data_IF_090603664824
#
_entry.id   IF_090603664824
#
_cell.length_a   1.000
_cell.length_b   1.000
_cell.length_c   1.000
_cell.angle_alpha   90.00
_cell.angle_beta   90.00
_cell.angle_gamma   90.00
#
_symmetry.space_group_name_H-M   'P 1'
#
loop_
_entity.id
_entity.type
_entity.pdbx_description
1 polymer ?
#
# COMPACT_ATOMS: atom_id res chain seq x y z
N UNK A 1 -0.35 -14.52 0.37
CA UNK A 1 -0.28 -15.90 1.23
C UNK A 1 -0.06 -14.92 2.54
N UNK A 2 1.09 -14.52 2.83
CA UNK A 2 1.50 -13.69 4.43
C UNK A 2 0.56 -12.70 4.83
N UNK A 3 -0.08 -12.22 3.53
CA UNK A 3 -1.25 -11.49 3.96
C UNK A 3 -2.33 -11.93 4.38
N UNK A 4 -2.70 -12.97 4.56
CA UNK A 4 -3.42 -14.06 5.17
C UNK A 4 -2.97 -14.62 6.62
N UNK A 5 -1.99 -14.20 7.22
CA UNK A 5 -1.82 -14.21 8.33
C UNK A 5 -1.42 -13.10 9.27
N UNK A 6 -1.91 -12.20 8.52
CA UNK A 6 -2.06 -10.92 9.11
C UNK A 6 -3.49 -10.28 10.27
N UNK A 7 -4.35 -11.32 9.62
CA UNK A 7 -5.50 -11.11 10.43
C UNK A 7 -6.32 -9.60 10.87
N UNK A 8 -5.76 -8.46 10.50
CA UNK A 8 -6.52 -7.41 10.84
C UNK A 8 -6.48 -6.38 9.75
N UNK A 9 -6.43 -6.93 8.18
CA UNK A 9 -6.86 -5.96 6.83
C UNK A 9 -7.67 -6.88 6.25
N UNK A 10 -8.65 -5.63 5.90
CA UNK A 10 -9.36 -6.14 4.63
C UNK A 10 -8.95 -6.63 3.61
N UNK A 11 -7.50 -6.40 2.87
CA UNK A 11 -6.67 -7.30 2.48
C UNK A 11 -6.60 -8.51 2.39
N UNK A 12 -6.25 -9.06 3.65
CA UNK A 12 -6.17 -10.77 3.67
C UNK A 12 -7.60 -10.77 3.76
N UNK A 13 -8.68 -10.44 3.79
CA UNK A 13 -9.63 -11.28 2.89
C UNK A 13 -10.07 -11.16 1.81
N UNK A 14 -9.55 -10.04 1.14
CA UNK A 14 -9.51 -10.07 -0.55
C UNK A 14 -8.26 -10.96 -1.30
N UNK A 15 -7.45 -11.33 -0.24
CA UNK A 15 -6.42 -12.23 -1.11
C UNK A 15 -7.05 -13.72 -0.62
N UNK A 16 -7.77 -13.61 0.20
CA UNK A 16 -7.95 -15.20 0.30
C UNK A 16 -9.10 -15.33 -0.78
N UNK A 17 -10.52 -14.77 -0.52
CA UNK A 17 -11.15 -14.34 -1.90
C UNK A 17 -10.46 -14.95 -3.06
N UNK A 18 -9.62 -14.26 -3.67
CA UNK A 18 -8.62 -14.27 -4.70
C UNK A 18 -7.96 -15.94 -5.01
N UNK A 19 -7.88 -15.88 -3.91
CA UNK A 19 -6.67 -16.93 -3.73
C UNK A 19 -8.30 -18.33 -4.20
N UNK A 20 -8.85 -18.54 -3.13
CA UNK A 20 -10.20 -19.22 -3.81
C UNK A 20 -11.01 -19.30 -4.90
N UNK A 21 -11.13 -18.30 -5.27
CA UNK A 21 -11.60 -18.26 -7.04
C UNK A 21 -11.36 -18.20 -7.73
N UNK A 22 -9.35 -18.16 -7.75
CA UNK A 22 -8.37 -18.60 -8.79
C UNK A 22 -8.48 -20.26 -8.58
N UNK A 23 -8.57 -20.93 -7.52
CA UNK A 23 -9.09 -22.12 -7.40
C UNK A 23 -9.84 -22.88 -8.13
N UNK A 24 -10.73 -21.61 -8.03
CA UNK A 24 -11.95 -22.72 -8.62
C UNK A 24 -12.21 -22.73 -10.22
N UNK A 25 -11.67 -21.75 -10.59
CA UNK A 25 -11.10 -21.46 -12.55
C UNK A 25 -10.05 -21.84 -12.98
N UNK A 26 -9.47 -22.51 -12.77
CA UNK A 26 -8.07 -22.85 -13.40
C UNK A 26 -7.72 -24.30 -12.67
N UNK A 27 -7.19 -25.29 -13.18
CA UNK A 27 -6.49 -26.85 -13.18
C UNK A 27 -5.10 -26.49 -12.85
N UNK A 28 -4.69 -25.49 -13.42
CA UNK A 28 -3.15 -25.25 -12.73
C UNK A 28 -3.11 -23.93 -12.18
N UNK A 29 -2.27 -23.93 -11.23
CA UNK A 29 -2.01 -23.10 -10.25
C UNK A 29 -0.34 -22.92 -9.78
N UNK A 30 0.52 -21.85 -9.92
CA UNK A 30 1.86 -22.02 -9.35
C UNK A 30 1.39 -20.63 -8.31
N UNK A 31 1.64 -21.14 -6.87
CA UNK A 31 1.82 -20.09 -5.82
C UNK A 31 3.81 -20.11 -5.74
N UNK A 32 4.20 -18.87 -6.15
CA UNK A 32 5.73 -18.71 -5.56
C UNK A 32 5.67 -17.73 -4.71
N UNK A 33 6.48 -18.38 -3.70
CA UNK A 33 6.87 -17.18 -2.32
C UNK A 33 8.52 -17.48 -2.03
N UNK A 34 8.94 -16.18 -2.55
CA UNK A 34 10.62 -16.54 -2.30
C UNK A 34 11.48 -16.08 -0.94
N UNK A 35 9.85 -15.75 -0.41
CA UNK A 35 10.66 -15.34 1.35
C UNK A 35 10.22 -16.76 1.93
N UNK A 36 9.34 -17.93 1.44
CA UNK A 36 8.77 -18.56 2.67
C UNK A 36 9.77 -19.26 2.80
N UNK A 37 10.08 -19.80 4.32
CA UNK A 37 11.43 -20.91 4.22
C UNK A 37 10.12 -22.27 4.59
N UNK A 38 10.04 -22.52 3.23
CA UNK A 38 9.46 -23.80 3.15
C UNK A 38 10.15 -24.22 4.54
N UNK A 39 9.07 -25.18 4.90
CA UNK A 39 9.88 -26.37 6.15
C UNK A 39 9.99 -27.41 5.30
N UNK A 40 12.04 -28.01 5.88
CA UNK A 40 11.67 -29.08 5.81
C UNK A 40 10.84 -30.54 5.49
N UNK A 41 10.01 -30.59 6.12
CA UNK A 41 8.44 -31.49 5.49
C UNK A 41 7.47 -30.50 5.82
N UNK A 42 6.33 -31.43 5.19
CA UNK A 42 5.16 -30.67 4.74
C UNK A 42 4.28 -30.59 5.70
N UNK A 43 4.89 -31.69 7.36
CA UNK A 43 4.31 -31.57 8.44
C UNK A 43 4.86 -30.05 9.27
N UNK A 44 5.65 -29.19 9.11
CA UNK A 44 6.01 -28.12 9.52
C UNK A 44 5.32 -27.00 9.24
N UNK A 45 4.21 -27.02 8.26
CA UNK A 45 3.29 -25.88 7.59
C UNK A 45 2.35 -26.06 9.04
N UNK A 46 1.31 -25.00 8.94
CA UNK A 46 0.14 -24.69 9.94
C UNK A 46 -1.14 -25.86 9.08
N UNK A 47 -1.39 -26.39 9.98
CA UNK A 47 -2.38 -27.36 9.62
C UNK A 47 -3.27 -27.10 8.82
N UNK A 48 -4.15 -26.09 8.93
CA UNK A 48 -4.82 -25.32 8.16
C UNK A 48 -4.60 -24.90 6.73
N UNK A 49 -3.29 -24.98 6.63
CA UNK A 49 -2.17 -24.40 4.87
C UNK A 49 -2.70 -25.76 4.72
N UNK A 50 -1.95 -27.21 5.65
CA UNK A 50 -2.01 -28.34 4.81
C UNK A 50 -3.28 -28.85 4.53
N UNK A 51 -4.41 -28.27 5.17
CA UNK A 51 -5.42 -28.87 4.17
C UNK A 51 -6.09 -28.10 3.20
N UNK A 52 -5.75 -26.72 3.42
CA UNK A 52 -6.02 -26.01 2.30
C UNK A 52 -4.97 -26.56 0.63
N UNK A 53 -3.61 -27.02 1.04
CA UNK A 53 -3.25 -28.11 -0.17
C UNK A 53 -3.42 -28.77 -0.52
N UNK A 54 -3.83 -29.73 0.58
CA UNK A 54 -4.32 -30.75 0.20
C UNK A 54 -5.89 -30.89 -0.47
N UNK A 55 -6.60 -30.03 -0.27
CA UNK A 55 -8.27 -30.07 -0.61
C UNK A 55 -7.78 -29.48 -1.84
N UNK A 56 -7.07 -28.57 -2.01
CA UNK A 56 -7.08 -27.95 -3.49
C UNK A 56 -5.88 -28.90 -4.52
N UNK A 57 -5.39 -29.61 -4.37
CA UNK A 57 -4.03 -30.55 -5.03
C UNK A 57 -3.20 -30.32 -4.98
N UNK A 58 -2.38 -29.20 -4.68
CA UNK A 58 -1.48 -28.78 -4.79
C UNK A 58 -0.02 -29.38 -3.85
N UNK A 59 1.09 -29.39 -4.75
CA UNK A 59 2.28 -30.09 -4.77
C UNK A 59 3.32 -29.05 -4.07
N UNK A 60 4.36 -29.57 -3.21
CA UNK A 60 5.05 -28.68 -2.70
C UNK A 60 6.43 -28.54 -3.88
N UNK A 61 7.02 -27.56 -4.43
CA UNK A 61 7.71 -27.57 -5.51
C UNK A 61 9.21 -27.16 -4.47
N UNK A 62 9.84 -27.91 -3.63
CA UNK A 62 10.99 -27.05 -2.99
C UNK A 62 12.11 -26.63 -4.20
N UNK A 63 12.41 -25.55 -4.15
CA UNK A 63 13.97 -25.23 -4.88
C UNK A 63 14.70 -24.67 -3.34
N UNK A 64 16.02 -25.15 -3.63
CA UNK A 64 17.19 -25.06 -2.64
C UNK A 64 17.38 -23.07 -2.62
N UNK A 65 17.07 -22.48 -1.83
CA UNK A 65 17.10 -20.98 -2.41
C UNK A 65 18.66 -20.78 -1.81
N UNK A 66 19.52 -20.85 -3.41
CA UNK A 66 20.61 -20.02 -3.14
C UNK A 66 20.18 -18.57 -2.98
N UNK A 67 20.81 -17.30 -2.58
CA UNK A 67 20.06 -16.08 -2.56
C UNK A 67 21.50 -15.87 -4.14
N UNK A 68 20.75 -15.22 -4.81
CA UNK A 68 21.88 -14.95 -6.35
C UNK A 68 22.60 -13.94 -5.99
N UNK A 69 21.55 -12.98 -5.42
CA UNK A 69 22.49 -11.78 -4.89
C UNK A 69 23.03 -11.89 -3.20
N UNK A 70 24.12 -11.80 -3.33
CA UNK A 70 25.04 -11.74 -1.30
C UNK A 70 24.57 -10.33 -1.26
N UNK A 71 24.18 -10.31 0.53
CA UNK A 71 23.60 -8.99 0.88
C UNK A 71 24.82 -9.14 2.16
N UNK A 72 25.12 -7.58 1.84
CA UNK A 72 26.48 -7.63 3.30
C UNK A 72 25.82 -6.75 4.39
N UNK A 73 25.55 -7.31 5.71
CA UNK A 73 24.75 -6.19 7.09
C UNK A 73 25.79 -5.60 7.99
N UNK A 74 25.59 -4.66 7.85
CA UNK A 74 26.10 -3.13 8.47
C UNK A 74 25.42 -2.70 9.42
N UNK A 75 25.68 -3.08 11.08
CA UNK A 75 25.23 -2.04 12.14
C UNK A 75 26.07 -0.99 11.97
N UNK A 76 25.57 0.66 11.95
CA UNK A 76 26.04 1.65 12.29
C UNK A 76 25.42 1.57 13.85
N UNK A 77 26.87 1.96 14.83
CA UNK A 77 26.20 1.93 16.03
C UNK A 77 27.36 3.18 16.23
N UNK A 78 27.79 4.05 17.27
CA UNK A 78 28.70 5.30 17.20
C UNK A 78 29.94 5.44 17.56
N UNK A 79 30.32 4.58 16.27
CA UNK A 79 31.60 4.65 15.93
C UNK A 79 31.95 5.96 15.30
N UNK A 80 33.03 6.71 14.52
CA UNK A 80 33.53 7.55 13.90
C UNK A 80 33.39 6.98 12.63
N UNK A 81 34.16 6.21 12.39
CA UNK A 81 34.46 5.17 11.10
C UNK A 81 33.89 3.81 11.02
N UNK A 82 33.44 3.43 10.01
CA UNK A 82 33.08 2.08 9.52
C UNK A 82 33.42 1.80 8.06
N UNK A 83 33.83 1.01 7.88
CA UNK A 83 34.40 0.14 6.51
C UNK A 83 33.15 -0.65 5.94
N UNK A 84 32.61 -0.38 5.00
CA UNK A 84 31.40 -1.30 4.23
C UNK A 84 32.00 -1.42 3.07
N UNK A 85 31.55 -2.38 2.19
CA UNK A 85 32.53 -3.28 1.25
C UNK A 85 33.80 -2.50 0.53
N UNK A 86 34.79 -2.53 1.79
CA UNK A 86 35.73 -1.78 1.63
C UNK A 86 36.08 -0.45 1.44
N UNK A 87 34.97 0.07 1.51
CA UNK A 87 34.69 2.13 1.52
C UNK A 87 34.92 2.81 2.91
N UNK A 88 35.52 3.55 2.91
CA UNK A 88 35.74 4.47 4.32
C UNK A 88 34.37 5.08 4.72
N UNK A 89 33.48 5.23 5.43
CA UNK A 89 32.29 5.76 5.71
C UNK A 89 32.75 6.76 6.93
N UNK A 90 32.66 7.67 7.24
CA UNK A 90 32.48 8.20 8.51
C UNK A 90 31.38 9.04 8.60
N UNK A 91 31.22 8.26 10.05
CA UNK A 91 29.73 8.54 9.94
C UNK A 91 29.55 9.41 11.72
N UNK A 92 30.66 9.16 12.65
CA UNK A 92 30.52 10.05 13.82
C UNK A 92 29.71 10.25 14.81
N UNK A 93 29.27 10.82 16.04
CA UNK A 93 28.76 10.89 16.82
C UNK A 93 27.37 11.79 16.19
N UNK A 94 26.82 11.30 15.10
CA UNK A 94 25.95 12.96 14.20
C UNK A 94 24.78 12.27 14.30
N UNK A 95 23.60 13.26 13.86
CA UNK A 95 22.21 12.89 13.85
C UNK A 95 21.33 11.61 12.64
N UNK A 96 20.93 11.18 13.16
CA UNK A 96 20.42 10.14 11.94
C UNK A 96 20.41 10.64 10.86
N UNK A 97 19.94 11.89 10.17
CA UNK A 97 20.11 12.12 9.08
C UNK A 97 21.11 12.59 8.51
N UNK A 98 22.42 12.96 9.47
CA UNK A 98 23.46 13.23 9.58
C UNK A 98 24.55 12.01 8.83
N UNK A 99 23.90 10.99 9.38
CA UNK A 99 24.69 9.50 9.33
C UNK A 99 23.96 9.27 7.74
N UNK A 100 22.58 9.39 7.30
CA UNK A 100 22.05 8.92 6.37
C UNK A 100 22.74 9.79 5.34
N UNK A 101 23.01 11.08 5.39
CA UNK A 101 23.99 12.13 4.61
C UNK A 101 25.13 11.24 4.31
N UNK A 102 26.06 10.85 5.24
CA UNK A 102 27.01 10.71 5.13
C UNK A 102 27.07 9.39 4.08
N UNK A 103 26.34 8.17 4.83
CA UNK A 103 26.28 6.53 4.23
C UNK A 103 26.30 6.96 2.39
N UNK A 104 25.16 7.99 2.10
CA UNK A 104 24.86 8.46 0.38
C UNK A 104 26.01 9.32 -0.10
N UNK A 105 26.68 9.99 0.70
CA UNK A 105 27.97 10.51 0.10
C UNK A 105 28.70 9.58 -0.31
N UNK A 106 29.51 8.98 0.67
CA UNK A 106 30.46 7.99 0.80
C UNK A 106 29.69 6.33 -0.66
N UNK A 107 28.86 6.18 -1.04
CA UNK A 107 28.51 4.81 -1.16
C UNK A 107 27.18 4.89 -2.24
N UNK A 108 26.95 5.84 -2.40
CA UNK A 108 25.87 6.13 -3.65
C UNK A 108 26.31 7.32 -4.42
N UNK A 109 25.56 6.63 -6.18
CA UNK A 109 25.87 7.01 -7.22
C UNK A 109 24.80 6.74 -8.44
N UNK A 110 24.80 7.49 -9.29
CA UNK A 110 23.29 6.67 -10.20
C UNK A 110 23.33 5.59 -10.63
N UNK A 111 24.04 4.49 -10.43
CA UNK A 111 24.19 3.05 -10.82
C UNK A 111 24.41 2.56 -9.51
N UNK A 112 24.70 3.15 -8.12
CA UNK A 112 24.76 2.59 -6.79
C UNK A 112 24.08 3.20 -6.13
N UNK A 113 22.86 3.72 -6.64
CA UNK A 113 21.96 4.58 -5.65
C UNK A 113 21.23 3.66 -4.20
N UNK A 114 20.22 4.55 -3.74
CA UNK A 114 20.03 4.16 -1.89
C UNK A 114 18.85 4.10 -2.24
N UNK A 115 17.77 3.25 -1.45
CA UNK A 115 16.57 3.17 -0.79
C UNK A 115 17.00 3.31 0.60
N UNK A 116 16.03 4.69 1.20
CA UNK A 116 16.18 4.52 2.29
C UNK A 116 14.89 4.11 3.55
N UNK A 117 14.80 3.18 4.32
CA UNK A 117 13.54 2.28 4.79
C UNK A 117 12.89 3.43 5.70
N UNK A 118 11.79 3.94 6.02
CA UNK A 118 10.95 4.63 7.10
C UNK A 118 10.06 4.09 7.65
N UNK A 119 9.87 4.20 8.85
CA UNK A 119 8.57 3.18 9.46
C UNK A 119 6.97 3.89 9.50
N UNK A 120 7.42 4.93 9.06
CA UNK A 120 6.11 5.99 9.02
C UNK A 120 6.15 6.93 7.92
N UNK A 121 5.17 7.40 7.02
CA UNK A 121 5.25 8.10 5.96
C UNK A 121 5.90 9.83 6.41
N UNK A 122 5.40 10.26 7.62
CA UNK A 122 6.44 11.54 8.12
C UNK A 122 7.36 11.35 8.16
N UNK A 123 8.17 10.54 8.63
CA UNK A 123 9.72 10.04 8.49
C UNK A 123 10.45 10.40 7.30
N UNK A 124 9.82 9.49 6.06
CA UNK A 124 10.22 10.01 4.91
C UNK A 124 10.07 11.36 4.39
N UNK A 125 9.25 12.01 4.61
CA UNK A 125 9.40 14.00 4.13
C UNK A 125 10.22 14.36 5.40
N UNK A 126 10.39 13.96 6.33
CA UNK A 126 11.12 14.88 7.44
C UNK A 126 12.30 15.31 6.98
N UNK A 127 13.15 13.75 6.99
CA UNK A 127 14.22 13.32 6.73
C UNK A 127 14.84 13.77 5.29
N UNK A 128 13.90 13.59 4.41
CA UNK A 128 14.40 14.36 2.79
C UNK A 128 14.10 15.82 3.29
N UNK A 129 13.31 16.37 3.92
CA UNK A 129 13.05 17.95 4.40
C UNK A 129 14.42 18.75 4.49
N UNK A 130 14.84 17.56 5.48
CA UNK A 130 15.99 17.77 6.89
C UNK A 130 17.35 17.69 5.81
N UNK A 131 17.12 17.18 4.47
CA UNK A 131 18.54 16.60 3.61
C UNK A 131 18.62 18.12 2.58
N UNK A 132 17.53 18.54 2.68
CA UNK A 132 17.38 19.58 1.76
C UNK A 132 17.59 20.98 2.17
N UNK A 133 17.96 21.09 3.42
CA UNK A 133 18.63 22.10 4.37
C UNK A 133 20.08 22.29 4.03
N UNK A 134 20.36 20.89 3.61
CA UNK A 134 21.71 21.19 2.98
C UNK A 134 22.26 21.54 1.39
N UNK A 135 21.94 22.81 1.19
CA UNK A 135 22.91 22.92 -0.06
C UNK A 135 23.92 22.37 -0.85
N UNK A 136 25.02 22.34 -0.39
CA UNK A 136 26.12 21.33 -0.77
C UNK A 136 25.87 20.13 -0.55
N UNK A 137 25.52 19.32 0.16
CA UNK A 137 25.20 17.94 0.04
C UNK A 137 23.85 18.12 -1.65
N UNK A 138 22.72 18.82 -1.40
CA UNK A 138 22.12 18.82 -2.75
C UNK A 138 22.54 19.38 -4.05
N UNK A 139 23.81 20.15 -4.24
CA UNK A 139 24.43 20.53 -5.10
C UNK A 139 25.55 19.12 -5.60
N UNK A 140 25.65 18.46 -4.42
CA UNK A 140 26.44 17.00 -4.79
C UNK A 140 25.57 16.36 -5.39
N UNK A 141 24.35 16.10 -5.29
CA UNK A 141 23.53 15.05 -6.02
C UNK A 141 22.78 15.29 -6.95
N UNK A 142 22.87 16.63 -7.28
CA UNK A 142 23.18 17.66 -8.69
C UNK A 142 23.90 17.34 -9.77
N UNK A 143 24.91 17.41 -9.22
CA UNK A 143 26.03 17.20 -10.14
C UNK A 143 26.22 15.33 -10.71
N UNK A 144 26.11 14.51 -9.69
CA UNK A 144 26.34 13.34 -9.96
C UNK A 144 25.20 12.62 -10.99
N UNK A 145 23.69 13.59 -10.70
CA UNK A 145 22.84 13.03 -11.62
C UNK A 145 22.70 13.68 -12.65
N UNK A 146 23.54 14.66 -13.22
CA UNK A 146 23.48 15.69 -14.42
C UNK A 146 23.81 14.80 -15.49
N UNK A 147 24.50 13.84 -15.81
CA UNK A 147 24.83 13.27 -16.71
C UNK A 147 23.73 12.10 -17.17
N UNK A 148 22.64 11.78 -16.62
CA UNK A 148 22.25 10.73 -16.75
C UNK A 148 20.87 11.12 -17.37
N UNK A 149 20.82 10.26 -18.56
CA UNK A 149 19.64 11.22 -19.82
C UNK A 149 18.05 10.60 -19.36
N UNK A 150 17.75 11.26 -18.76
CA UNK A 150 16.23 11.32 -18.38
C UNK A 150 15.24 12.66 -18.73
N UNK A 151 14.93 12.35 -20.05
CA UNK A 151 13.67 13.23 -20.85
C UNK A 151 13.02 13.65 -20.05
N UNK A 152 11.87 12.41 -19.77
CA UNK A 152 11.22 12.83 -18.81
C UNK A 152 10.87 13.53 -17.67
N UNK A 153 12.10 13.73 -17.07
CA UNK A 153 12.64 14.18 -15.51
C UNK A 153 11.86 15.68 -15.26
N UNK A 154 12.39 16.61 -16.33
CA UNK A 154 12.11 18.67 -16.62
C UNK A 154 10.77 18.40 -16.55
N UNK A 155 9.71 17.88 -17.97
CA UNK A 155 9.04 17.83 -18.19
C UNK A 155 7.80 17.67 -16.70
N UNK A 156 8.06 16.34 -16.42
CA UNK A 156 7.63 15.74 -14.69
C UNK A 156 7.84 16.44 -13.40
N UNK A 157 8.81 17.43 -13.33
CA UNK A 157 9.03 18.71 -12.46
C UNK A 157 7.77 19.84 -13.29
N UNK A 158 7.62 19.95 -13.89
CA UNK A 158 7.21 20.90 -14.66
C UNK A 158 5.35 20.47 -14.16
N UNK A 159 4.97 19.22 -14.59
CA UNK A 159 4.03 19.11 -14.37
C UNK A 159 3.49 18.86 -12.65
N UNK A 160 4.10 18.49 -12.24
CA UNK A 160 4.15 18.79 -10.67
C UNK A 160 3.78 19.93 -10.20
N UNK A 161 5.30 20.99 -10.39
CA UNK A 161 4.66 21.97 -10.09
C UNK A 161 3.58 23.04 -10.58
N UNK A 162 2.81 22.26 -11.63
CA UNK A 162 1.47 23.10 -11.92
C UNK A 162 0.68 22.40 -11.32
N UNK A 163 0.57 21.32 -10.72
CA UNK A 163 -0.61 20.61 -10.34
C UNK A 163 -0.59 20.02 -8.90
N UNK A 164 0.27 20.81 -8.16
CA UNK A 164 0.34 20.45 -6.50
C UNK A 164 1.12 21.85 -5.83
N UNK A 165 1.71 22.34 -6.98
CA UNK A 165 2.32 24.06 -6.47
C UNK A 165 3.75 23.80 -6.28
N UNK A 166 4.38 24.69 -5.81
CA UNK A 166 5.99 25.07 -5.40
C UNK A 166 6.38 24.28 -4.08
N UNK A 167 5.17 24.56 -3.18
CA UNK A 167 5.59 24.34 -1.19
C UNK A 167 5.07 22.69 -1.28
N UNK A 168 4.68 21.80 -2.45
CA UNK A 168 4.83 20.99 -1.56
C UNK A 168 6.52 19.83 -1.96
N UNK A 169 6.24 18.86 -0.50
CA UNK A 169 7.76 18.78 0.06
C UNK A 169 8.25 17.56 -1.54
N UNK A 170 7.21 16.58 -2.07
CA UNK A 170 7.60 15.93 -3.06
C UNK A 170 8.56 16.61 -3.98
N UNK A 171 7.81 17.51 -4.54
CA UNK A 171 8.42 18.26 -5.55
C UNK A 171 9.58 18.62 -4.96
N UNK A 172 9.65 19.29 -4.15
CA UNK A 172 11.45 19.79 -3.65
C UNK A 172 12.12 19.22 -3.57
N UNK A 173 11.64 17.60 -3.20
CA UNK A 173 12.65 16.50 -2.80
C UNK A 173 13.26 16.19 -4.36
N UNK A 174 12.18 15.92 -5.37
CA UNK A 174 12.79 15.52 -6.58
C UNK A 174 13.84 16.97 -7.34
N UNK A 175 13.47 17.81 -7.24
CA UNK A 175 13.75 18.89 -7.77
C UNK A 175 15.73 18.89 -7.01
N UNK A 176 16.00 18.28 -5.40
CA UNK A 176 16.76 17.85 -5.01
C UNK A 176 17.86 16.27 -5.09
N UNK A 177 17.36 15.47 -6.42
CA UNK A 177 17.62 14.09 -6.89
C UNK A 177 17.62 13.31 -5.72
N UNK A 178 15.83 13.45 -5.03
CA UNK A 178 15.89 12.39 -3.58
C UNK A 178 14.19 12.22 -3.94
N UNK A 179 13.55 11.41 -4.22
CA UNK A 179 12.78 10.45 -4.24
C UNK A 179 12.15 10.49 -3.00
N UNK A 180 10.66 10.36 -2.69
CA UNK A 180 9.61 9.95 -2.23
C UNK A 180 8.88 9.07 -1.94
N UNK A 181 8.70 8.11 -1.76
CA UNK A 181 7.45 6.76 -1.73
C UNK A 181 6.76 6.60 -0.84
N UNK A 182 5.40 6.81 -0.68
CA UNK A 182 4.61 6.29 0.48
C UNK A 182 2.99 6.11 -0.34
N UNK A 183 2.27 5.59 0.42
CA UNK A 183 0.38 5.37 -0.01
C UNK A 183 -0.22 6.58 -0.30
N UNK A 184 0.84 7.92 0.43
CA UNK A 184 -0.84 8.92 0.04
C UNK A 184 0.45 9.97 -1.29
N UNK A 185 1.63 9.47 -1.57
CA UNK A 185 2.06 9.97 -2.85
C UNK A 185 0.74 9.35 -4.19
N UNK A 186 0.69 9.97 -4.93
CA UNK A 186 -0.40 9.14 -5.90
C UNK A 186 0.18 8.04 -6.97
N UNK A 187 -0.68 7.43 -7.20
CA UNK A 187 0.35 5.80 -8.03
C UNK A 187 0.81 6.33 -9.27
N UNK A 188 0.08 6.98 -9.95
CA UNK A 188 1.02 7.35 -11.46
C UNK A 188 2.31 8.21 -11.23
N UNK A 189 2.36 9.22 -9.95
CA UNK A 189 3.46 9.87 -9.27
C UNK A 189 4.96 8.84 -8.63
N UNK A 190 4.14 7.54 -8.15
CA UNK A 190 4.64 6.88 -7.30
C UNK A 190 5.65 6.06 -8.37
N UNK A 191 5.09 5.70 -9.53
CA UNK A 191 5.30 4.96 -10.98
C UNK A 191 6.58 5.76 -11.95
N UNK A 192 6.03 7.26 -11.38
CA UNK A 192 7.71 8.03 -12.30
C UNK A 192 8.75 7.99 -11.26
N UNK A 193 8.25 8.28 -10.09
CA UNK A 193 9.72 8.63 -9.51
C UNK A 193 10.32 7.43 -8.96
N UNK A 194 9.68 5.94 -9.22
CA UNK A 194 10.77 4.53 -9.39
C UNK A 194 11.21 4.55 -10.60
N UNK A 195 10.65 5.26 -11.64
CA UNK A 195 11.20 5.15 -13.20
C UNK A 195 12.61 5.71 -13.09
N UNK A 196 12.43 7.05 -12.47
CA UNK A 196 13.51 8.07 -12.14
C UNK A 196 14.65 7.40 -11.42
N UNK A 197 14.21 7.01 -10.20
CA UNK A 197 15.35 6.55 -9.55
C UNK A 197 15.94 5.07 -10.16
N UNK A 198 15.16 4.42 -10.91
CA UNK A 198 15.74 2.84 -11.52
C UNK A 198 16.62 3.57 -12.91
N UNK A 199 16.47 4.41 -13.26
CA UNK A 199 17.48 5.28 -14.36
C UNK A 199 18.81 6.09 -14.09
N UNK A 200 18.61 6.21 -12.25
CA UNK A 200 19.87 7.21 -11.43
C UNK A 200 19.64 8.39 -11.74
N UNK A 201 19.04 8.71 -12.62
CA UNK A 201 18.02 10.21 -12.27
C UNK A 201 17.80 10.66 -10.63
N UNK A 202 17.53 9.52 -9.66
CA UNK A 202 17.64 10.07 -8.64
C UNK A 202 18.85 9.28 -7.65
N UNK A 203 19.33 9.90 -6.17
CA UNK A 203 20.44 9.36 -6.09
C UNK A 203 19.85 8.69 -4.94
N UNK A 204 18.57 9.08 -4.14
CA UNK A 204 18.16 8.53 -3.23
C UNK A 204 16.93 8.37 -3.17
N UNK A 205 16.58 7.29 -2.61
CA UNK A 205 14.85 7.14 -2.73
C UNK A 205 13.77 6.73 -0.95
N UNK A 206 13.16 7.60 -0.22
CA UNK A 206 12.83 7.57 1.14
C UNK A 206 11.90 6.75 1.15
N UNK A 207 11.22 5.50 1.44
CA UNK A 207 10.14 5.01 1.57
C UNK A 207 9.70 4.33 2.73
N UNK A 208 8.39 3.96 2.64
CA UNK A 208 8.28 3.12 3.40
C UNK A 208 7.83 1.98 3.24
N UNK A 209 7.24 0.67 3.86
CA UNK A 209 6.96 -0.72 3.14
C UNK A 209 6.59 -1.33 2.04
N UNK A 210 5.72 0.37 1.44
CA UNK A 210 5.40 0.52 -0.22
C UNK A 210 6.20 0.08 -1.46
N UNK A 211 7.64 -0.12 -0.58
CA UNK A 211 8.47 -0.03 -1.55
C UNK A 211 8.95 -1.74 -2.02
N UNK A 212 8.06 -2.37 -0.69
CA UNK A 212 8.13 -4.29 -1.24
C UNK A 212 6.84 -4.24 -1.86
N UNK A 213 6.03 -3.91 -1.90
CA UNK A 213 4.48 -4.17 -2.58
C UNK A 213 4.58 -3.55 -4.22
N UNK A 214 4.70 -4.58 -5.33
CA UNK A 214 4.33 -4.06 -6.49
C UNK A 214 4.98 -3.48 -7.65
N UNK A 215 6.42 -3.16 -6.89
CA UNK A 215 7.32 -2.02 -7.97
C UNK A 215 8.44 -3.09 -7.76
N UNK A 216 8.71 -2.93 -9.26
CA UNK A 216 10.67 -3.84 -9.51
C UNK A 216 11.31 -2.66 -9.48
N UNK A 217 11.54 -2.32 -7.92
CA UNK A 217 13.01 -1.17 -7.88
C UNK A 217 13.83 -2.40 -6.79
N UNK A 218 15.29 -2.28 -7.09
CA UNK A 218 16.32 -2.62 -6.73
C UNK A 218 17.16 -0.96 -6.72
N UNK A 219 18.29 -1.16 -5.43
CA UNK A 219 19.29 -0.28 -5.09
C UNK A 219 20.22 -1.17 -4.81
N UNK A 220 21.65 -0.73 -5.05
CA UNK A 220 23.08 -1.38 -4.61
C UNK A 220 22.82 -1.46 -3.00
N UNK A 221 22.44 0.15 -1.89
CA UNK A 221 22.67 0.23 -0.68
C UNK A 221 21.11 0.10 -0.43
N UNK A 222 20.60 -0.06 0.74
CA UNK A 222 19.82 0.07 1.69
C UNK A 222 20.10 1.08 3.23
N UNK A 223 19.20 1.43 3.30
CA UNK A 223 19.61 2.07 4.97
C UNK A 223 18.31 2.15 5.68
N UNK A 224 18.51 1.11 6.78
CA UNK A 224 17.42 1.09 8.18
C UNK A 224 17.45 1.84 8.92
N UNK A 225 16.24 2.81 8.74
CA UNK A 225 16.34 3.86 10.19
C UNK A 225 15.33 3.44 10.89
N UNK A 226 14.34 2.39 11.14
CA UNK A 226 13.91 1.71 11.99
C UNK A 226 13.21 -0.04 11.87
N UNK A 227 13.41 -0.77 12.82
CA UNK A 227 12.80 -2.07 13.25
C UNK A 227 11.09 -2.28 13.09
N UNK A 228 10.39 -1.25 12.71
CA UNK A 228 9.26 -1.25 12.79
C UNK A 228 8.50 -0.61 11.76
N UNK A 229 7.10 -1.25 11.29
CA UNK A 229 6.32 -1.28 10.14
C UNK A 229 5.10 -0.04 10.77
N UNK A 230 5.06 0.82 10.80
CA UNK A 230 4.64 2.11 11.50
C UNK A 230 4.59 2.07 13.38
N UNK A 231 3.18 1.32 14.45
CA UNK A 231 3.89 1.09 15.31
C UNK A 231 3.77 -0.66 15.98
N UNK A 232 3.81 -1.49 14.94
CA UNK A 232 4.28 -2.81 15.45
C UNK A 232 5.63 -2.93 14.84
N UNK A 233 6.50 -3.95 15.53
CA UNK A 233 7.70 -4.48 14.99
C UNK A 233 8.01 -5.20 14.03
N UNK A 234 8.68 -5.23 12.77
CA UNK A 234 8.83 -5.86 11.94
C UNK A 234 8.70 -7.19 12.12
N UNK A 235 8.14 -7.91 10.92
CA UNK A 235 8.12 -9.28 10.49
C UNK A 235 9.19 -9.97 10.52
N UNK A 236 9.48 -10.83 9.84
CA UNK A 236 10.66 -11.42 9.52
C UNK A 236 10.59 -11.38 7.93
N UNK A 237 9.30 -11.59 7.55
CA UNK A 237 8.87 -11.72 5.81
C UNK A 237 8.64 -10.08 5.83
N UNK A 238 8.58 -9.14 6.44
CA UNK A 238 8.83 -8.04 5.86
C UNK A 238 10.20 -7.71 5.91
N UNK A 239 10.99 -8.08 6.84
CA UNK A 239 12.26 -7.14 6.98
C UNK A 239 13.29 -8.02 5.75
N UNK A 240 12.40 -9.46 5.51
CA UNK A 240 13.19 -10.10 3.95
C UNK A 240 13.31 -9.44 2.77
N UNK A 241 11.79 -9.14 2.70
CA UNK A 241 11.74 -8.08 1.30
C UNK A 241 11.86 -6.87 1.50
N UNK A 242 12.68 -6.51 2.52
CA UNK A 242 12.67 -4.80 2.54
C UNK A 242 14.29 -5.12 2.30
N UNK A 243 15.06 -6.26 3.03
CA UNK A 243 16.49 -6.50 2.38
C UNK A 243 17.19 -7.18 0.93
N UNK A 244 15.76 -7.81 0.33
CA UNK A 244 15.70 -8.01 -0.86
C UNK A 244 15.54 -6.78 -1.64
N UNK A 245 15.83 -5.52 -1.64
CA UNK A 245 15.56 -4.55 -2.32
C UNK A 245 17.09 -4.07 -2.74
N UNK A 246 18.33 -4.77 -1.36
CA UNK A 246 19.43 -4.34 -1.80
C UNK A 246 20.19 -5.27 -2.44
N UNK A 247 20.67 -5.09 -3.64
CA UNK A 247 21.62 -5.43 -4.71
C UNK A 247 19.65 -5.67 -5.99
N UNK A 248 20.53 -6.08 -7.06
CA UNK A 248 19.78 -6.61 -8.70
C UNK A 248 20.53 -7.20 -9.03
N UNK A 249 20.15 -8.69 -9.13
CA UNK A 249 20.25 -9.76 -10.03
C UNK A 249 21.02 -8.80 -11.84
N UNK A 250 21.90 -9.10 -12.11
CA UNK A 250 22.32 -8.72 -13.62
C UNK A 250 23.06 -7.19 -13.48
N UNK A 251 22.69 -6.91 -12.50
CA UNK A 251 23.24 -5.15 -12.04
C UNK A 251 24.54 -5.34 -10.72
N UNK A 252 23.97 -6.00 -9.59
CA UNK A 252 24.62 -6.01 -8.75
C UNK A 252 24.80 -7.51 -8.16
N UNK A 253 25.67 -8.11 -7.95
CA UNK A 253 26.15 -9.71 -7.62
C UNK A 253 26.29 -9.76 -5.86
N UNK A 254 26.20 -8.23 -5.33
CA UNK A 254 26.18 -7.78 -3.65
C UNK A 254 25.20 -6.54 -3.30
N UNK A 255 24.63 -6.65 -2.43
CA UNK A 255 23.68 -5.71 -2.32
C UNK A 255 24.48 -5.35 -0.68
N UNK A 256 24.13 -4.23 -0.44
CA UNK A 256 24.41 -3.66 1.11
C UNK A 256 23.32 -3.09 2.00
N UNK A 257 23.10 -3.59 3.39
CA UNK A 257 22.14 -3.62 3.99
C UNK A 257 22.61 -3.16 4.96
N UNK A 258 22.32 -1.48 5.56
CA UNK A 258 22.77 -0.47 6.73
C UNK A 258 21.94 -0.31 7.54
N UNK A 259 22.04 -0.89 8.65
CA UNK A 259 21.15 -0.38 10.16
C UNK A 259 21.48 0.12 11.00
N UNK A 260 20.74 1.25 10.56
CA UNK A 260 20.62 2.73 11.92
C UNK A 260 20.02 2.26 13.19
N UNK A 261 19.29 1.15 13.29
CA UNK A 261 18.52 1.40 14.53
C UNK A 261 18.60 -0.57 15.50
N UNK A 262 19.91 -1.00 14.82
CA UNK A 262 20.09 -2.00 15.32
C UNK A 262 19.08 -3.15 16.08
N UNK A 263 19.85 -4.20 15.10
CA UNK A 263 19.07 -5.62 14.93
C UNK A 263 17.87 -6.22 14.04
N UNK A 264 18.30 -5.11 12.77
CA UNK A 264 17.84 -5.05 11.57
C UNK A 264 17.89 -6.44 11.34
N UNK A 265 19.17 -7.43 11.14
CA UNK A 265 19.82 -8.69 11.05
C UNK A 265 19.40 -9.81 11.89
N UNK A 266 19.32 -9.71 12.74
CA UNK A 266 18.76 -10.52 13.90
C UNK A 266 16.85 -10.54 13.46
N UNK A 267 15.86 -9.84 12.98
CA UNK A 267 14.93 -9.78 12.47
C UNK A 267 15.05 -10.73 11.38
N UNK A 268 15.55 -10.15 10.18
CA UNK A 268 15.55 -11.29 9.08
C UNK A 268 16.20 -12.50 9.03
N UNK A 269 16.81 -13.15 10.55
CA UNK A 269 17.32 -14.47 10.59
C UNK A 269 16.83 -15.02 11.58
N UNK A 270 15.33 -14.50 12.02
CA UNK A 270 14.12 -15.57 13.26
C UNK A 270 14.11 -16.68 12.17
N UNK A 271 13.45 -17.41 12.87
CA UNK A 271 12.50 -18.79 12.56
C UNK A 271 11.55 -17.98 11.58
N UNK A 272 11.07 -18.35 10.63
CA UNK A 272 10.40 -17.86 9.86
C UNK A 272 8.64 -18.30 10.74
N UNK A 273 7.54 -17.91 10.30
CA UNK A 273 6.13 -17.94 10.67
C UNK A 273 5.71 -18.82 10.08
N UNK A 274 4.79 -20.12 11.10
CA UNK A 274 4.33 -20.89 9.66
C UNK A 274 3.05 -20.30 8.81
N UNK A 275 2.91 -20.33 7.59
CA UNK A 275 1.40 -20.35 7.31
C UNK A 275 0.01 -20.98 7.46
N UNK A 276 -0.93 -20.03 7.92
CA UNK A 276 -2.09 -20.41 8.34
C UNK A 276 -2.87 -19.90 7.13
N UNK A 277 -3.89 -20.63 6.81
CA UNK A 277 -5.22 -20.42 5.94
C UNK A 277 -6.30 -20.75 6.40
N UNK A 278 -6.81 -19.34 7.22
CA UNK A 278 -8.09 -19.12 8.23
C UNK A 278 -9.66 -19.64 7.61
N UNK A 279 -9.69 -20.01 6.22
CA UNK A 279 -10.67 -20.16 6.00
C UNK A 279 -10.61 -21.80 6.28
N UNK A 280 -9.74 -22.50 6.33
CA UNK A 280 -9.19 -23.57 6.76
C UNK A 280 -8.99 -24.69 8.24
N UNK A 281 -9.09 -23.00 9.19
CA UNK A 281 -8.72 -23.31 10.63
C UNK A 281 -10.37 -22.70 11.45
N UNK A 282 -10.45 -24.12 11.88
CA UNK A 282 -11.82 -23.80 12.70
C UNK A 282 -12.07 -22.98 13.59
N UNK A 283 -10.72 -22.64 14.46
CA UNK A 283 -10.65 -22.27 15.34
C UNK A 283 -10.71 -20.18 14.71
N UNK A 284 -10.62 -19.74 13.64
CA UNK A 284 -9.85 -18.88 12.97
C UNK A 284 -10.96 -18.04 13.15
N UNK A 285 -11.51 -16.57 13.68
CA UNK A 285 -12.10 -15.55 13.42
C UNK A 285 -13.22 -15.27 11.96
N UNK A 286 -13.78 -15.68 11.96
CA UNK A 286 -14.95 -15.45 10.60
C UNK A 286 -15.45 -14.45 9.88
N UNK A 287 -14.89 -13.71 8.97
CA UNK A 287 -15.85 -12.24 8.71
C UNK A 287 -16.72 -12.51 7.68
N UNK A 288 -17.85 -12.08 7.58
CA UNK A 288 -18.97 -11.84 6.50
C UNK A 288 -18.53 -12.72 5.83
N UNK A 289 -17.76 -12.46 4.72
CA UNK A 289 -17.80 -13.23 3.67
C UNK A 289 -17.05 -14.24 3.40
N UNK A 290 -16.64 -14.56 4.51
CA UNK A 290 -16.02 -16.35 4.89
C UNK A 290 -16.86 -16.80 4.52
N UNK A 291 -18.14 -16.58 5.21
CA UNK A 291 -19.58 -17.64 5.24
C UNK A 291 -19.44 -18.49 3.70
N UNK A 292 -19.51 -16.97 2.77
CA UNK A 292 -19.24 -17.43 1.59
C UNK A 292 -18.65 -18.59 0.99
N UNK A 293 -17.81 -19.17 1.02
CA UNK A 293 -16.64 -19.62 0.40
C UNK A 293 -15.67 -20.52 1.72
N UNK A 294 -16.04 -20.51 3.27
CA UNK A 294 -15.28 -21.50 3.59
C UNK A 294 -16.41 -22.63 3.72
N UNK A 295 -15.82 -24.00 3.78
CA UNK A 295 -16.71 -25.21 3.70
C UNK A 295 -16.97 -25.51 5.24
N UNK A 296 -18.26 -26.05 5.30
CA UNK A 296 -18.96 -26.56 6.48
C UNK A 296 -17.95 -27.46 7.89
N UNK A 297 -17.38 -27.92 6.92
CA UNK A 297 -16.18 -28.76 8.24
C UNK A 297 -15.16 -27.92 8.54
N UNK A 298 -14.78 -26.86 8.60
CA UNK A 298 -13.90 -25.91 8.68
C UNK A 298 -14.55 -24.54 9.35
N UNK A 299 -15.77 -24.88 9.47
CA UNK A 299 -17.04 -23.97 10.39
C UNK A 299 -16.84 -24.90 11.70
N UNK A 300 -17.20 -23.41 12.95
CA UNK A 300 -17.27 -24.30 13.77
C UNK A 300 -18.76 -24.43 14.35
N UNK A 301 -19.42 -24.66 15.69
CA UNK A 301 -21.31 -25.02 15.43
C UNK A 301 -21.45 -23.70 15.32
N UNK A 302 -21.23 -22.75 16.17
CA UNK A 302 -21.61 -21.19 16.22
C UNK A 302 -21.67 -20.32 14.84
N UNK A 303 -20.74 -20.78 14.02
CA UNK A 303 -20.26 -20.11 12.24
C UNK A 303 -21.43 -20.35 11.64
N UNK A 304 -21.69 -22.06 11.76
CA UNK A 304 -22.32 -22.88 11.07
C UNK A 304 -24.22 -22.08 11.08
N UNK A 305 -24.40 -21.99 12.32
CA UNK A 305 -25.51 -21.06 13.30
C UNK A 305 -25.58 -19.83 12.06
N UNK A 306 -24.39 -19.40 12.10
CA UNK A 306 -24.89 -17.88 11.78
C UNK A 306 -24.60 -18.22 10.00
N UNK A 307 -23.91 -18.91 9.53
CA UNK A 307 -24.14 -19.17 8.07
C UNK A 307 -25.79 -19.09 7.81
N UNK A 308 -26.37 -20.75 8.69
CA UNK A 308 -27.47 -20.56 8.33
C UNK A 308 -28.84 -19.42 8.24
N UNK A 309 -28.49 -18.76 9.22
CA UNK A 309 -29.09 -17.79 9.80
C UNK A 309 -28.98 -16.62 8.19
N UNK A 310 -28.11 -16.36 7.98
CA UNK A 310 -27.60 -15.64 6.69
C UNK A 310 -28.49 -15.72 5.37
N UNK A 311 -28.02 -17.50 5.44
CA UNK A 311 -29.01 -17.96 3.91
C UNK A 311 -30.11 -17.94 4.19
N UNK A 312 -31.10 -18.21 5.07
CA UNK A 312 -32.33 -18.12 5.31
C UNK A 312 -32.77 -16.69 5.36
N UNK A 313 -32.14 -15.38 5.77
CA UNK A 313 -32.63 -14.41 5.44
C UNK A 313 -32.59 -13.51 3.62
N UNK A 314 -31.04 -14.07 3.56
CA UNK A 314 -31.00 -14.50 2.16
C UNK A 314 -32.30 -14.59 0.97
N UNK A 315 -32.90 -15.58 1.32
CA UNK A 315 -33.78 -16.70 1.10
C UNK A 315 -34.96 -15.39 0.50
N UNK A 316 -35.74 -15.04 2.35
CA UNK A 316 -36.38 -14.12 2.79
C UNK A 316 -36.56 -12.74 1.95
N UNK A 317 -35.39 -12.22 1.94
CA UNK A 317 -35.19 -11.38 1.13
C UNK A 317 -35.83 -11.09 -0.22
N UNK A 318 -35.66 -12.36 -1.30
CA UNK A 318 -36.56 -11.63 -2.46
C UNK A 318 -35.18 -11.19 -3.50
N UNK A 319 -34.13 -11.53 -2.88
CA UNK A 319 -32.87 -10.69 -3.91
C UNK A 319 -32.65 -11.79 -4.61
N UNK A 320 -32.27 -11.35 -6.18
CA UNK A 320 -32.20 -12.72 -7.25
C UNK A 320 -31.07 -13.45 -7.19
N UNK A 321 -30.86 -14.10 -7.27
CA UNK A 321 -29.63 -15.05 -6.80
C UNK A 321 -28.32 -14.48 -7.59
N UNK A 322 -28.85 -14.12 -8.96
CA UNK A 322 -27.42 -13.63 -9.65
C UNK A 322 -26.86 -12.29 -9.20
N UNK A 323 -28.10 -11.31 -8.28
CA UNK A 323 -27.55 -10.08 -7.98
C UNK A 323 -26.52 -10.37 -6.44
N UNK A 324 -27.45 -11.05 -5.53
CA UNK A 324 -26.80 -11.40 -4.72
C UNK A 324 -25.08 -11.92 -4.81
N UNK A 325 -25.02 -13.13 -5.97
CA UNK A 325 -23.83 -13.88 -5.78
C UNK A 325 -22.63 -13.00 -6.69
N UNK A 326 -23.52 -11.44 -7.31
CA UNK A 326 -22.44 -10.69 -7.72
C UNK A 326 -21.78 -9.80 -6.53
N UNK A 327 -20.31 -8.75 -7.32
CA UNK A 327 -19.74 -8.36 -6.32
C UNK A 327 -19.23 -9.02 -4.79
N UNK A 328 -18.50 -10.29 -4.91
CA UNK A 328 -18.51 -11.19 -3.62
C UNK A 328 -17.51 -10.11 -2.71
N UNK A 329 -16.91 -9.72 -2.82
CA UNK A 329 -15.48 -8.65 -1.88
C UNK A 329 -16.85 -8.06 -0.81
N UNK A 330 -18.48 -7.83 -1.21
CA UNK A 330 -19.26 -7.06 -0.32
C UNK A 330 -20.06 -8.16 0.59
N UNK A 331 -19.68 -8.48 1.50
CA UNK A 331 -19.69 -9.83 2.19
C UNK A 331 -21.72 -10.03 2.40
N UNK A 332 -22.52 -10.73 2.69
CA UNK A 332 -24.20 -11.20 2.69
C UNK A 332 -24.90 -10.04 3.57
N UNK A 333 -23.88 -10.35 4.60
CA UNK A 333 -25.01 -9.39 5.56
C UNK A 333 -25.18 -7.42 5.33
N UNK A 334 -23.79 -7.11 4.74
CA UNK A 334 -23.31 -6.14 3.94
C UNK A 334 -24.61 -5.56 3.07
N UNK A 335 -24.75 -7.12 2.10
CA UNK A 335 -25.57 -6.37 0.90
C UNK A 335 -27.08 -6.52 1.40
N UNK A 336 -27.47 -7.09 2.57
CA UNK A 336 -29.04 -7.60 3.30
C UNK A 336 -29.07 -6.20 3.75
N UNK A 337 -28.16 -5.50 4.49
CA UNK A 337 -28.39 -4.30 5.29
C UNK A 337 -28.45 -2.93 4.18
N UNK A 338 -27.63 -3.12 2.43
CA UNK A 338 -27.77 -2.35 1.77
C UNK A 338 -29.12 -2.37 0.56
N UNK A 339 -29.91 -3.60 0.82
CA UNK A 339 -31.16 -3.69 0.39
C UNK A 339 -32.27 -3.25 1.31
N UNK A 340 -32.31 -3.76 2.35
CA UNK A 340 -33.18 -3.05 3.28
C UNK A 340 -33.34 -1.84 3.47
N UNK A 341 -32.13 -0.93 3.23
CA UNK A 341 -32.25 0.35 3.21
C UNK A 341 -32.52 1.03 1.82
N UNK A 342 -32.33 0.29 0.91
CA UNK A 342 -33.42 0.94 -0.40
C UNK A 342 -34.58 0.38 -0.78
N UNK A 343 -34.65 -0.38 -0.25
CA UNK A 343 -36.25 -0.88 -0.12
C UNK A 343 -37.34 0.21 0.47
N UNK A 344 -36.49 0.57 2.02
CA UNK A 344 -36.94 1.71 2.91
C UNK A 344 -37.29 3.15 1.74
N UNK A 345 -36.37 3.25 0.72
CA UNK A 345 -36.12 4.28 0.02
C UNK A 345 -37.61 4.62 -0.48
N UNK A 346 -38.33 5.93 -0.63
CA UNK A 346 -38.83 6.67 -0.84
C UNK A 346 -38.52 6.98 -2.71
N UNK A 347 -39.54 6.89 -3.35
CA UNK A 347 -39.20 6.58 -4.74
C UNK A 347 -38.08 7.89 -5.73
N UNK A 348 -38.25 8.77 -4.82
CA UNK A 348 -37.58 10.08 -5.43
C UNK A 348 -36.14 9.90 -5.50
N UNK A 349 -36.03 9.32 -4.60
CA UNK A 349 -34.37 9.04 -3.75
C UNK A 349 -34.37 7.95 -4.79
N UNK A 350 -34.53 6.82 -4.87
CA UNK A 350 -34.24 5.98 -6.10
C UNK A 350 -33.66 6.46 -7.58
N UNK A 351 -34.38 7.55 -7.84
CA UNK A 351 -34.61 7.98 -9.13
C UNK A 351 -33.07 8.87 -9.08
N UNK A 352 -32.84 9.44 -8.13
CA UNK A 352 -31.81 10.76 -8.00
C UNK A 352 -30.52 9.14 -8.39
N UNK A 353 -30.13 8.33 -7.25
CA UNK A 353 -29.15 7.38 -7.46
C UNK A 353 -29.24 6.80 -8.96
N UNK A 354 -30.63 6.09 -9.51
CA UNK A 354 -30.58 5.53 -11.14
C UNK A 354 -29.78 7.21 -11.74
N UNK A 355 -30.24 8.36 -11.42
CA UNK A 355 -29.65 9.17 -12.72
C UNK A 355 -28.33 9.55 -12.48
N UNK A 356 -27.54 9.02 -11.33
CA UNK A 356 -26.26 8.99 -10.87
C UNK A 356 -25.82 7.96 -11.92
N UNK A 357 -25.98 6.95 -11.54
CA UNK A 357 -25.40 5.52 -12.28
C UNK A 357 -25.88 5.76 -13.87
N UNK A 358 -26.74 5.95 -14.71
CA UNK A 358 -27.19 6.29 -15.49
C UNK A 358 -26.06 6.85 -16.25
N UNK A 359 -25.37 8.23 -15.33
CA UNK A 359 -23.91 9.21 -16.00
C UNK A 359 -23.11 8.65 -16.00
N UNK A 360 -22.75 7.63 -14.61
CA UNK A 360 -21.29 7.25 -15.00
C UNK A 360 -21.05 5.88 -15.69
N UNK A 361 -22.50 5.53 -16.30
CA UNK A 361 -22.04 4.87 -17.28
C UNK A 361 -21.77 4.90 -18.45
N UNK A 362 -22.09 5.96 -18.91
CA UNK A 362 -22.03 6.94 -20.09
C UNK A 362 -20.53 7.76 -20.09
N UNK A 363 -19.73 7.70 -19.45
CA UNK A 363 -18.53 8.68 -19.51
C UNK A 363 -18.35 9.69 -19.20
N UNK A 364 -19.57 10.54 -19.07
CA UNK A 364 -19.47 11.87 -19.13
C UNK A 364 -19.74 12.16 -17.52
N UNK A 365 -18.57 12.45 -16.60
CA UNK A 365 -18.65 12.36 -15.09
C UNK A 365 -18.94 14.42 -15.02
N UNK A 366 -18.44 14.89 -15.84
CA UNK A 366 -18.79 16.29 -15.88
C UNK A 366 -20.21 17.07 -15.15
N UNK A 367 -21.30 16.61 -14.88
CA UNK A 367 -22.60 16.44 -14.76
C UNK A 367 -23.32 15.72 -14.27
N UNK A 368 -22.39 15.38 -12.95
CA UNK A 368 -23.14 14.07 -11.92
C UNK A 368 -23.94 15.27 -11.45
N UNK A 369 -25.06 14.39 -11.19
CA UNK A 369 -26.29 14.88 -9.97
C UNK A 369 -26.01 14.44 -8.78
N UNK A 370 -25.09 15.57 -8.09
CA UNK A 370 -24.37 15.48 -6.93
C UNK A 370 -25.34 15.43 -5.45
N UNK A 371 -26.93 15.84 -5.82
CA UNK A 371 -27.27 14.86 -4.07
C UNK A 371 -27.93 13.72 -4.54
N UNK A 372 -27.72 13.14 -5.65
CA UNK A 372 -27.93 11.71 -5.63
C UNK A 372 -26.43 10.75 -5.15
N UNK A 373 -25.17 11.67 -5.78
CA UNK A 373 -24.11 11.21 -5.38
C UNK A 373 -23.90 10.99 -3.74
N UNK A 374 -24.00 12.57 -3.28
CA UNK A 374 -24.40 12.35 -1.62
C UNK A 374 -25.28 11.10 -0.98
N UNK A 375 -26.38 10.58 -1.63
CA UNK A 375 -27.15 10.10 -1.11
C UNK A 375 -26.50 8.51 -1.29
N UNK A 376 -26.38 8.38 -2.18
CA UNK A 376 -25.59 7.19 -2.35
C UNK A 376 -24.23 6.67 -1.44
N UNK A 377 -23.48 8.31 -0.89
CA UNK A 377 -22.51 7.93 -0.03
C UNK A 377 -23.12 7.59 1.50
N UNK A 378 -24.22 8.08 1.43
CA UNK A 378 -25.53 7.94 3.22
C UNK A 378 -25.52 6.07 3.14
N UNK A 379 -25.75 6.11 1.90
CA UNK A 379 -26.87 4.74 1.64
C UNK A 379 -26.06 3.47 1.92
N UNK A 380 -24.19 3.85 1.51
CA UNK A 380 -23.05 3.52 1.63
C UNK A 380 -22.34 3.08 3.03
N UNK A 381 -22.41 4.01 3.50
CA UNK A 381 -22.27 4.66 4.76
C UNK A 381 -22.08 3.37 6.19
N UNK A 382 -22.95 3.04 6.26
CA UNK A 382 -22.70 1.87 7.84
C UNK A 382 -21.94 0.76 6.80
N UNK A 383 -21.67 0.63 6.05
CA UNK A 383 -21.00 -0.97 5.29
C UNK A 383 -19.04 -0.30 4.84
N UNK A 384 -19.07 1.00 4.94
CA UNK A 384 -17.71 1.32 4.90
C UNK A 384 -16.62 1.06 6.40
N UNK A 385 -15.87 0.38 5.94
CA UNK A 385 -14.76 -0.16 7.04
C UNK A 385 -13.58 0.98 7.58
N UNK A 386 -13.16 1.59 6.15
CA UNK A 386 -11.92 2.54 6.83
C UNK A 386 -12.50 4.13 7.63
N UNK A 387 -11.95 3.72 8.65
CA UNK A 387 -12.51 5.07 9.54
C UNK A 387 -12.14 6.58 8.68
N UNK A 388 -11.15 6.64 7.95
CA UNK A 388 -10.59 8.05 6.92
C UNK A 388 -11.60 8.34 6.27
N UNK A 389 -11.92 6.92 5.67
CA UNK A 389 -13.56 7.30 4.42
C UNK A 389 -14.61 7.83 5.30
N UNK A 390 -14.95 6.78 6.10
CA UNK A 390 -16.12 7.39 7.40
C UNK A 390 -16.27 8.88 7.86
N UNK A 391 -15.17 9.53 8.05
CA UNK A 391 -14.59 10.58 8.62
C UNK A 391 -14.92 11.54 7.95
N UNK A 392 -14.40 11.18 6.32
CA UNK A 392 -14.33 12.04 5.09
C UNK A 392 -16.40 12.32 4.64
N UNK A 393 -16.96 11.10 4.84
CA UNK A 393 -18.21 11.08 4.20
C UNK A 393 -19.52 11.53 4.95
N UNK A 394 -18.97 11.67 6.93
CA UNK A 394 -19.36 12.29 8.04
C UNK A 394 -19.14 13.84 7.94
N UNK A 395 -18.00 14.25 7.16
CA UNK A 395 -17.57 15.70 7.71
C UNK A 395 -18.63 16.55 6.61
N UNK A 396 -19.30 17.42 6.94
CA UNK A 396 -20.20 18.31 6.15
C UNK A 396 -20.08 19.62 5.91
N UNK A 397 -19.83 20.23 4.50
CA UNK A 397 -19.14 21.36 4.10
C UNK A 397 -20.39 22.06 3.54
N UNK A 398 -19.93 23.66 3.71
CA UNK A 398 -20.78 24.38 2.90
C UNK A 398 -21.88 25.11 4.22
N UNK A 399 -22.61 26.36 4.13
CA UNK A 399 -23.78 26.67 4.92
C UNK A 399 -25.02 25.99 5.00
N UNK A 400 -25.91 24.58 4.35
CA UNK A 400 -26.61 23.91 4.55
C UNK A 400 -25.95 22.68 5.11
N UNK A 401 -24.40 22.30 4.88
CA UNK A 401 -23.99 20.54 6.12
C UNK A 401 -24.67 19.84 4.63
N UNK A 402 -25.02 19.95 3.57
CA UNK A 402 -25.67 19.10 2.71
C UNK A 402 -25.40 18.14 2.52
N UNK A 403 -23.53 18.76 1.59
CA UNK A 403 -23.06 17.51 1.39
C UNK A 403 -21.67 17.78 2.09
N UNK A 404 -21.06 16.17 2.04
CA UNK A 404 -20.02 15.40 2.70
C UNK A 404 -18.65 16.37 2.06
N UNK A 405 -17.76 16.48 2.49
CA UNK A 405 -16.07 16.93 1.82
C UNK A 405 -15.99 15.83 1.21
N UNK A 406 -15.96 14.54 0.85
CA UNK A 406 -15.86 14.21 -0.43
C UNK A 406 -16.49 14.41 -1.43
N UNK A 407 -17.97 14.56 -1.36
CA UNK A 407 -18.49 15.25 -2.53
C UNK A 407 -18.33 16.35 -2.86
N UNK A 408 -17.99 17.06 -2.09
CA UNK A 408 -17.50 18.76 -2.65
C UNK A 408 -16.11 18.72 -3.07
N UNK A 409 -15.39 17.83 -2.91
CA UNK A 409 -14.00 18.02 -3.73
C UNK A 409 -14.10 16.99 -4.68
N UNK A 410 -14.95 16.23 -4.99
CA UNK A 410 -14.94 15.17 -6.08
C UNK A 410 -15.82 16.35 -6.95
N UNK A 411 -16.73 17.03 -7.05
CA UNK A 411 -17.54 17.92 -7.76
C UNK A 411 -16.32 18.68 -8.56
N UNK A 412 -15.82 19.60 -7.34
CA UNK A 412 -14.61 20.53 -7.47
C UNK A 412 -13.69 20.05 -8.43
N UNK A 413 -13.10 18.90 -8.39
CA UNK A 413 -12.28 17.93 -9.61
C UNK A 413 -12.42 18.26 -10.52
N UNK A 414 -14.21 17.35 -10.70
CA UNK A 414 -14.73 16.76 -12.17
C UNK A 414 -15.48 17.96 -12.94
N UNK A 415 -15.74 19.03 -12.30
CA UNK A 415 -16.29 20.49 -13.09
C UNK A 415 -14.91 21.15 -13.67
N UNK A 416 -14.27 20.90 -13.04
CA UNK A 416 -12.90 22.39 -13.14
C UNK A 416 -13.49 23.65 -12.69
N UNK A 417 -14.22 23.41 -11.76
CA UNK A 417 -14.72 24.88 -10.86
C UNK A 417 -13.26 24.66 -9.75
N UNK A 418 -12.50 25.46 -10.02
CA UNK A 418 -11.36 25.80 -9.69
C UNK A 418 -11.68 26.80 -7.89
N UNK A 419 -10.22 26.65 -7.23
CA UNK A 419 -9.29 26.03 -6.97
C UNK A 419 -10.13 25.89 -5.30
N UNK A 420 -9.87 24.54 -4.89
CA UNK A 420 -9.85 24.89 -3.32
C UNK A 420 -9.25 25.28 -2.33
N UNK A 421 -8.51 26.24 -3.55
CA UNK A 421 -7.19 27.37 -2.78
C UNK A 421 -8.31 28.62 -2.38
N UNK A 422 -9.19 29.05 -2.82
CA UNK A 422 -10.11 30.17 -2.49
C UNK A 422 -11.14 30.12 -1.74
N UNK A 423 -11.68 28.72 -1.25
CA UNK A 423 -12.82 28.58 -0.29
C UNK A 423 -12.39 27.93 0.82
N UNK A 424 -10.87 26.77 1.03
CA UNK A 424 -10.49 26.30 2.07
C UNK A 424 -9.25 26.70 2.92
N UNK A 425 -8.44 28.37 2.12
CA UNK A 425 -7.36 28.70 2.43
C UNK A 425 -7.54 28.97 3.73
N UNK A 426 -8.25 28.87 4.93
CA UNK A 426 -7.70 29.41 6.38
C UNK A 426 -7.70 27.99 7.22
N UNK A 427 -7.60 26.49 6.21
CA UNK A 427 -8.05 25.68 6.71
C UNK A 427 -6.82 24.31 6.39
N UNK A 428 -6.58 24.65 5.13
CA UNK A 428 -5.32 24.17 4.51
C UNK A 428 -4.81 23.32 4.58
N UNK A 429 -3.77 23.35 5.80
CA UNK A 429 -2.59 22.69 6.62
C UNK A 429 -3.33 21.10 6.49
N UNK A 430 -4.37 21.30 7.21
CA UNK A 430 -4.92 20.25 7.69
C UNK A 430 -5.62 19.27 6.62
N UNK A 431 -5.90 19.65 5.31
CA UNK A 431 -6.65 19.81 3.89
C UNK A 431 -5.86 19.16 2.65
N UNK A 432 -4.68 19.28 2.88
CA UNK A 432 -3.80 18.74 1.75
C UNK A 432 -3.97 17.43 1.86
N UNK A 433 -3.38 16.48 2.80
CA UNK A 433 -3.76 15.11 2.54
C UNK A 433 -5.11 15.05 2.66
N UNK A 434 -5.84 15.94 2.53
CA UNK A 434 -7.65 15.27 2.24
C UNK A 434 -7.37 15.76 0.64
N UNK A 435 -7.18 16.78 -0.07
CA UNK A 435 -6.86 17.16 -1.47
C UNK A 435 -6.43 15.80 -2.43
N UNK A 436 -4.87 15.24 -1.50
CA UNK A 436 -4.43 14.03 -2.14
C UNK A 436 -5.01 12.81 -2.16
N UNK A 437 -5.99 12.73 -0.86
CA UNK A 437 -6.64 11.49 -0.82
C UNK A 437 -8.03 11.86 -2.13
N UNK A 438 -8.56 12.29 -2.01
CA UNK A 438 -9.79 13.23 -3.38
C UNK A 438 -9.12 12.80 -4.48
N UNK A 439 -7.82 12.50 -5.01
CA UNK A 439 -6.84 12.73 -6.65
C UNK A 439 -7.13 11.25 -6.00
N UNK A 440 -6.37 10.91 -5.14
CA UNK A 440 -6.23 9.32 -5.16
C UNK A 440 -7.55 8.06 -4.96
N UNK A 441 -8.73 8.82 -5.11
CA UNK A 441 -10.32 8.53 -5.14
C UNK A 441 -10.24 8.41 -6.70
N UNK A 442 -9.81 9.30 -7.45
CA UNK A 442 -10.06 9.25 -8.91
C UNK A 442 -9.08 8.64 -9.59
N UNK A 443 -8.50 8.16 -9.09
CA UNK A 443 -7.43 6.98 -9.66
C UNK A 443 -7.51 5.78 -8.96
N UNK A 444 -8.27 5.37 -8.40
CA UNK A 444 -8.76 4.10 -8.34
C UNK A 444 -10.03 3.44 -8.18
N UNK A 445 -10.86 4.45 -9.05
CA UNK A 445 -12.01 4.12 -9.59
C UNK A 445 -11.95 3.98 -11.05
N UNK A 446 -10.95 4.25 -11.73
CA UNK A 446 -10.23 3.75 -13.56
C UNK A 446 -9.82 2.57 -13.57
#
# INVERSE_FOLDING_TARGET
IDQETSGENERDTAYRLALEFICNLTDNMLLADPYMALPTAETELHKSFNDFARDNGFVFLRYNQFEIVSKEYTTVKSRQQYIIDNIPVEIGSASKTQKIANIILALSSPTENTIIYCNRKSDTESYARQLLNNQELISIFQERCSAVDAPVYEIFLEHLQNTFGDDWIVLKALKGRIGIHHSLVPKYIQKEIISLFNCGALICLFSTTTITEGVNTSAKNIIITSGKKGTKNLRQFDAKNIAGRAGRFQQHYSGRVIDLNNGFEDIVNREPELLEHKNYDINAPKTDVDYQITKDQYLSGADLLEKESISLRVEASGIPTNVFNSFRVVGPKDKLLLYERIESMPWWTIEEIKRVSTKLARTNARSLHWSGFQTILNLIFPVVREEKLKQLISFRVGDQQQYSLVTVLLSSYLEGILPVETRLKPKMKQYEQLLILSIMFSNTIW
#
